data_IF_738452669530
#
_entry.id   IF_738452669530
#
_cell.length_a   1.000
_cell.length_b   1.000
_cell.length_c   1.000
_cell.angle_alpha   90.00
_cell.angle_beta   90.00
_cell.angle_gamma   90.00
#
_symmetry.space_group_name_H-M   'P 1'
#
loop_
_entity.id
_entity.type
_entity.pdbx_description
1 polymer ?
#
# COMPACT_ATOMS: atom_id res chain seq x y z
N UNK A 1 12.94 -2.37 -0.20
CA UNK A 1 11.75 -2.20 0.80
C UNK A 1 13.36 -3.00 1.77
N UNK A 2 12.97 -2.50 3.11
CA UNK A 2 13.67 -3.43 4.30
C UNK A 2 12.44 -4.21 5.18
N UNK A 3 11.90 -5.07 5.46
CA UNK A 3 11.16 -5.65 6.35
C UNK A 3 11.36 -5.55 8.02
N UNK A 4 10.40 -5.11 8.18
CA UNK A 4 9.83 -4.75 9.69
C UNK A 4 9.41 -5.75 10.75
N UNK A 5 10.12 -5.83 12.11
CA UNK A 5 9.40 -7.25 12.72
C UNK A 5 8.69 -6.57 13.92
N UNK A 6 7.14 -7.08 13.99
CA UNK A 6 6.22 -6.03 14.90
C UNK A 6 5.57 -7.93 15.55
N UNK A 7 5.90 -7.84 17.22
CA UNK A 7 5.49 -8.65 17.63
C UNK A 7 3.91 -9.04 17.84
N UNK A 8 3.05 -7.32 17.43
CA UNK A 8 1.69 -7.29 17.25
C UNK A 8 1.03 -7.90 16.29
N UNK A 9 1.94 -7.30 15.03
CA UNK A 9 1.38 -7.93 13.89
C UNK A 9 2.15 -9.68 13.70
N UNK A 10 2.88 -10.24 14.09
CA UNK A 10 3.08 -11.54 14.17
C UNK A 10 1.97 -12.36 14.70
N UNK A 11 1.18 -11.98 15.96
CA UNK A 11 0.16 -12.55 16.76
C UNK A 11 -1.04 -12.56 15.55
N UNK A 12 -1.22 -11.20 15.15
CA UNK A 12 -2.08 -11.16 14.18
C UNK A 12 -1.82 -11.83 12.66
N UNK A 13 -1.33 -12.33 12.35
CA UNK A 13 -0.78 -12.99 11.62
C UNK A 13 -0.57 -14.75 11.47
N UNK A 14 -0.44 -15.07 12.56
CA UNK A 14 -0.99 -16.25 13.66
C UNK A 14 -2.19 -16.69 13.43
N UNK A 15 -2.91 -15.70 14.13
CA UNK A 15 -4.63 -16.05 14.05
C UNK A 15 -4.83 -16.19 12.57
N UNK A 16 -4.26 -15.14 11.48
CA UNK A 16 -4.50 -15.13 10.18
C UNK A 16 -4.38 -16.13 9.47
N UNK A 17 -3.79 -16.96 9.42
CA UNK A 17 -2.52 -18.13 8.78
C UNK A 17 -3.54 -19.49 8.94
N UNK A 18 -4.10 -19.37 10.29
CA UNK A 18 -5.41 -20.80 10.81
C UNK A 18 -6.35 -20.58 10.86
N UNK A 19 -7.39 -19.66 9.84
CA UNK A 19 -8.61 -19.72 10.14
C UNK A 19 -9.26 -20.23 8.97
N UNK A 20 -10.01 -21.43 9.75
CA UNK A 20 -10.86 -22.16 8.53
C UNK A 20 -11.83 -22.52 9.00
N UNK A 21 -12.68 -21.91 8.74
CA UNK A 21 -14.27 -21.78 8.93
C UNK A 21 -14.63 -23.02 8.19
N UNK A 22 -14.49 -24.46 8.23
CA UNK A 22 -15.03 -25.08 7.46
C UNK A 22 -14.90 -25.73 6.39
N UNK A 23 -16.12 -24.61 5.30
CA UNK A 23 -15.98 -24.66 3.83
C UNK A 23 -15.32 -23.75 3.21
N UNK A 24 -15.02 -22.43 4.28
CA UNK A 24 -13.93 -21.72 3.83
C UNK A 24 -13.25 -21.35 4.56
N UNK A 25 -12.15 -20.66 4.05
CA UNK A 25 -10.99 -20.27 4.82
C UNK A 25 -10.77 -19.26 4.64
N UNK A 26 -10.00 -18.32 5.62
CA UNK A 26 -9.46 -16.43 5.57
C UNK A 26 -8.42 -16.68 5.52
N UNK A 27 -7.25 -16.12 4.91
CA UNK A 27 -6.27 -15.63 4.66
C UNK A 27 -5.92 -14.53 4.91
N UNK A 28 -5.12 -14.15 6.13
CA UNK A 28 -4.42 -12.46 6.16
C UNK A 28 -2.97 -12.85 6.38
N UNK A 29 -2.65 -11.50 5.93
CA UNK A 29 -0.98 -11.21 6.00
C UNK A 29 -0.85 -9.24 6.54
N UNK A 30 0.06 -9.28 7.31
CA UNK A 30 -0.03 -8.04 7.53
C UNK A 30 1.64 -8.21 7.78
N UNK A 31 2.44 -7.36 6.75
CA UNK A 31 3.55 -6.75 6.79
C UNK A 31 4.34 -5.62 6.84
N UNK A 32 5.69 -5.14 7.44
CA UNK A 32 5.81 -3.82 7.76
C UNK A 32 6.98 -3.60 6.75
N UNK A 33 6.99 -2.74 6.12
CA UNK A 33 8.27 -1.99 5.53
C UNK A 33 9.04 -0.52 5.32
N UNK A 34 9.95 -0.89 5.50
CA UNK A 34 10.91 0.62 5.32
C UNK A 34 11.14 0.90 4.04
N UNK A 35 10.99 2.08 3.35
CA UNK A 35 11.81 2.31 1.71
C UNK A 35 13.13 3.04 2.74
N UNK A 36 13.67 2.00 1.87
CA UNK A 36 15.74 2.37 2.20
C UNK A 36 16.27 2.50 1.16
N UNK A 37 16.77 3.95 0.36
CA UNK A 37 17.09 3.82 -0.99
C UNK A 37 18.15 3.71 -1.26
N UNK A 38 18.89 2.13 -1.32
CA UNK A 38 20.15 1.79 -1.59
C UNK A 38 20.44 0.56 -2.27
N UNK A 39 20.44 0.66 -3.39
CA UNK A 39 21.39 -0.58 -4.35
C UNK A 39 20.63 -0.68 -5.39
N UNK A 40 19.69 -1.40 -5.84
CA UNK A 40 18.65 -2.09 -7.00
C UNK A 40 17.72 -0.89 -6.32
N UNK A 41 16.76 -0.90 -5.45
CA UNK A 41 15.78 0.06 -4.90
C UNK A 41 15.79 1.48 -5.62
N UNK A 42 17.10 2.49 -5.41
CA UNK A 42 16.99 3.82 -5.65
C UNK A 42 17.35 3.72 -6.81
N UNK A 43 18.06 2.28 -8.22
CA UNK A 43 17.52 2.44 -9.34
C UNK A 43 16.49 2.18 -9.93
N UNK A 44 14.93 1.21 -9.25
CA UNK A 44 13.87 0.92 -9.50
C UNK A 44 13.04 2.44 -9.35
N UNK A 45 13.61 3.05 -7.92
CA UNK A 45 12.74 4.23 -7.64
C UNK A 45 12.62 5.27 -9.00
N UNK A 46 14.23 5.59 -9.13
CA UNK A 46 13.98 6.37 -10.22
C UNK A 46 13.46 6.14 -11.70
N UNK A 47 13.51 5.00 -12.23
CA UNK A 47 12.62 4.42 -13.25
C UNK A 47 11.58 4.78 -13.04
N UNK A 48 10.92 4.22 -12.32
CA UNK A 48 9.49 4.59 -11.60
C UNK A 48 9.12 5.87 -11.49
N UNK A 49 9.82 6.81 -10.81
CA UNK A 49 9.37 8.40 -10.80
C UNK A 49 9.56 8.51 -12.22
N UNK A 50 10.51 8.72 -13.08
CA UNK A 50 10.76 9.18 -14.68
C UNK A 50 9.61 8.71 -15.61
N UNK A 51 9.16 7.21 -15.23
CA UNK A 51 7.68 6.78 -15.75
C UNK A 51 6.69 7.70 -15.49
N UNK A 52 6.44 7.90 -14.29
CA UNK A 52 5.13 8.39 -13.86
C UNK A 52 5.31 9.35 -14.12
N UNK A 53 6.14 10.53 -14.10
CA UNK A 53 6.64 11.93 -15.07
C UNK A 53 6.53 12.09 -16.14
N UNK A 54 6.96 10.89 -17.14
CA UNK A 54 6.43 11.26 -18.16
C UNK A 54 5.18 11.10 -18.57
N UNK A 55 4.27 9.97 -18.30
CA UNK A 55 3.12 9.85 -18.37
C UNK A 55 2.37 11.27 -17.89
N UNK A 56 2.41 11.69 -17.22
CA UNK A 56 1.68 12.88 -16.88
C UNK A 56 1.79 13.79 -18.06
N UNK A 57 3.34 14.35 -18.14
CA UNK A 57 3.27 15.06 -19.50
C UNK A 57 2.97 14.26 -20.38
N UNK A 58 2.64 12.82 -20.92
CA UNK A 58 1.40 12.58 -22.10
C UNK A 58 0.78 12.67 -21.75
N UNK A 59 -0.40 12.53 -20.48
CA UNK A 59 -1.52 13.10 -20.40
C UNK A 59 -1.94 14.37 -20.24
N UNK A 60 -1.24 15.26 -19.94
CA UNK A 60 -1.01 17.13 -20.38
C UNK A 60 -0.94 17.21 -21.41
N UNK A 61 -0.27 16.57 -22.12
CA UNK A 61 -0.31 16.93 -23.36
C UNK A 61 -1.30 16.38 -24.48
N UNK A 62 -1.89 15.30 -24.19
CA UNK A 62 -2.89 15.22 -24.76
C UNK A 62 -4.58 15.94 -24.34
N UNK A 63 -4.35 16.76 -23.46
CA UNK A 63 -5.44 17.34 -22.94
C UNK A 63 -5.95 18.86 -23.82
N UNK A 64 -5.15 18.46 -25.10
CA UNK A 64 -5.64 19.97 -26.12
C UNK A 64 -6.34 19.97 -26.19
N UNK A 65 -7.06 19.09 -27.28
CA UNK A 65 -8.06 18.70 -28.07
C UNK A 65 -9.54 18.08 -28.06
N UNK A 66 -9.66 17.46 -26.84
CA UNK A 66 -11.30 17.23 -27.02
C UNK A 66 -11.59 17.04 -25.07
N UNK A 67 -12.75 17.25 -24.91
CA UNK A 67 -13.61 17.31 -24.23
C UNK A 67 -13.48 15.97 -23.07
N UNK A 68 -13.36 16.17 -22.35
CA UNK A 68 -14.04 15.41 -20.60
C UNK A 68 -13.12 14.70 -20.34
N UNK A 69 -11.96 15.15 -19.38
CA UNK A 69 -11.92 14.71 -17.65
C UNK A 69 -10.55 15.37 -17.11
N UNK A 70 -11.23 15.45 -15.65
CA UNK A 70 -10.18 16.33 -15.17
C UNK A 70 -8.99 15.46 -14.60
N UNK A 71 -7.47 15.83 -14.46
CA UNK A 71 -6.98 14.65 -13.68
C UNK A 71 -7.27 13.61 -12.89
N UNK A 72 -7.01 12.58 -12.59
CA UNK A 72 -7.65 11.70 -11.27
C UNK A 72 -7.04 12.37 -10.32
N UNK A 73 -7.11 12.97 -9.47
CA UNK A 73 -6.78 13.40 -8.49
C UNK A 73 -5.33 13.00 -7.43
N UNK A 74 -5.08 11.78 -7.86
CA UNK A 74 -4.28 11.09 -7.54
C UNK A 74 -2.71 10.95 -8.28
N UNK A 75 -2.52 11.96 -9.27
CA UNK A 75 -1.50 12.35 -10.00
C UNK A 75 -1.13 13.64 -10.20
N UNK A 76 -1.87 14.15 -8.71
CA UNK A 76 -1.94 15.77 -9.57
C UNK A 76 -1.11 16.48 -8.60
N UNK A 77 -0.54 15.93 -7.41
CA UNK A 77 0.40 16.08 -6.33
C UNK A 77 1.86 15.46 -6.46
N UNK A 78 2.98 16.27 -6.01
CA UNK A 78 3.84 15.45 -6.04
C UNK A 78 4.34 14.43 -4.53
N UNK A 79 3.56 14.69 -3.54
CA UNK A 79 3.05 14.04 -2.61
C UNK A 79 2.79 12.67 -3.15
N UNK A 80 1.23 12.45 -3.87
CA UNK A 80 0.84 11.36 -4.24
C UNK A 80 1.93 10.63 -5.40
N UNK A 81 2.28 10.86 -5.96
CA UNK A 81 3.37 10.79 -6.85
C UNK A 81 4.58 9.72 -6.02
N UNK A 82 4.88 10.49 -5.10
CA UNK A 82 6.30 9.74 -4.49
C UNK A 82 5.72 8.28 -3.76
N UNK A 83 4.38 8.62 -2.99
CA UNK A 83 3.22 7.55 -2.21
C UNK A 83 3.17 6.46 -3.23
N UNK A 84 3.02 6.92 -4.50
CA UNK A 84 2.74 5.60 -5.51
C UNK A 84 3.97 4.95 -6.03
N UNK A 85 5.33 5.86 -6.39
CA UNK A 85 6.20 5.15 -6.02
C UNK A 85 6.81 4.02 -5.19
N UNK A 86 6.54 4.31 -3.80
CA UNK A 86 6.84 3.75 -2.66
C UNK A 86 5.57 2.33 -2.90
N UNK A 87 4.30 2.58 -3.09
CA UNK A 87 3.55 1.72 -3.34
C UNK A 87 3.96 0.55 -4.42
N UNK A 88 4.74 0.66 -5.84
CA UNK A 88 4.62 0.17 -6.59
C UNK A 88 6.21 -0.59 -5.94
N UNK A 89 6.89 0.02 -5.43
CA UNK A 89 8.47 -0.52 -4.99
C UNK A 89 7.64 -1.52 -4.13
N UNK A 90 7.05 -1.53 -3.27
CA UNK A 90 6.59 -2.44 -2.27
C UNK A 90 5.89 -3.96 -3.08
N UNK A 91 5.24 -3.60 -4.16
CA UNK A 91 4.51 -4.39 -5.04
C UNK A 91 5.73 -5.75 -5.52
N UNK A 92 6.44 -4.85 -6.18
CA UNK A 92 7.95 -5.33 -6.46
C UNK A 92 8.53 -6.23 -5.67
N UNK A 93 8.91 -6.00 -4.54
CA UNK A 93 8.92 -6.40 -3.29
C UNK A 93 8.49 -7.75 -3.08
N UNK A 94 7.21 -7.67 -2.84
CA UNK A 94 6.73 -8.74 -2.68
C UNK A 94 6.49 -9.85 -4.12
N UNK A 95 6.50 -9.69 -4.83
CA UNK A 95 6.61 -10.18 -6.28
C UNK A 95 8.08 -10.05 -7.16
N UNK A 96 9.18 -10.39 -6.87
CA UNK A 96 9.98 -10.06 -7.63
C UNK A 96 9.97 -10.38 -9.06
N UNK A 97 9.46 -11.45 -8.96
CA UNK A 97 8.94 -11.97 -10.45
C UNK A 97 8.33 -12.05 -11.18
N UNK A 98 7.15 -10.97 -11.05
CA UNK A 98 6.23 -10.43 -11.36
C UNK A 98 6.61 -8.72 -12.07
N UNK A 99 6.88 -8.31 -13.48
CA UNK A 99 6.66 -7.04 -13.92
C UNK A 99 5.52 -6.61 -13.91
N UNK A 100 5.37 -5.56 -13.00
CA UNK A 100 4.49 -4.83 -12.88
C UNK A 100 4.72 -3.56 -13.98
N UNK A 101 3.71 -3.34 -14.90
CA UNK A 101 3.97 -2.49 -16.02
C UNK A 101 3.83 -1.01 -15.04
N UNK A 102 4.41 -0.76 -14.50
CA UNK A 102 4.82 1.00 -13.81
C UNK A 102 4.14 1.69 -14.42
N UNK A 103 3.63 1.64 -15.67
CA UNK A 103 2.87 2.77 -16.56
C UNK A 103 1.39 2.51 -16.25
N UNK A 104 0.61 1.46 -15.62
CA UNK A 104 -0.70 0.72 -15.34
C UNK A 104 -0.99 0.85 -14.04
N UNK A 105 -0.07 1.03 -13.07
CA UNK A 105 -0.03 0.48 -11.61
C UNK A 105 -0.76 1.78 -10.78
N UNK A 106 -0.80 3.05 -11.01
CA UNK A 106 -1.69 4.05 -10.79
C UNK A 106 -3.00 3.88 -11.23
N UNK A 107 -3.43 3.11 -11.96
CA UNK A 107 -4.78 2.58 -12.34
C UNK A 107 -5.60 1.74 -11.36
N UNK A 108 -4.79 1.15 -10.46
CA UNK A 108 -5.57 0.04 -9.82
C UNK A 108 -5.21 0.28 -8.42
N UNK A 109 -4.58 1.79 -7.92
CA UNK A 109 -4.52 2.37 -6.67
C UNK A 109 -5.92 2.95 -6.60
N UNK A 110 -6.43 3.13 -5.35
CA UNK A 110 -7.67 3.66 -4.95
C UNK A 110 -7.12 3.92 -3.66
N UNK A 111 -7.60 5.52 -3.67
CA UNK A 111 -7.48 5.88 -1.80
C UNK A 111 -8.09 5.28 -0.95
N UNK A 112 -8.06 5.40 0.15
CA UNK A 112 -9.48 5.00 1.23
C UNK A 112 -9.28 5.63 2.51
N UNK A 113 -10.82 5.59 2.79
CA UNK A 113 -10.05 6.34 4.53
C UNK A 113 -10.05 4.95 5.24
N UNK A 114 -9.57 5.19 6.68
CA UNK A 114 -10.37 4.53 7.53
C UNK A 114 -11.35 3.48 7.98
N UNK A 115 -12.68 4.61 7.67
CA UNK A 115 -13.99 4.43 7.91
C UNK A 115 -14.43 3.26 6.84
N UNK A 116 -13.50 3.23 5.38
CA UNK A 116 -13.86 2.59 4.13
C UNK A 116 -13.48 1.30 4.73
N UNK A 117 -12.36 1.09 5.10
CA UNK A 117 -11.59 0.07 5.65
C UNK A 117 -12.55 -0.70 6.36
N UNK A 118 -12.69 0.22 7.61
CA UNK A 118 -14.26 -0.58 8.56
C UNK A 118 -14.67 -1.09 8.54
N UNK A 119 -15.63 -0.35 7.49
CA UNK A 119 -17.01 -0.87 6.67
C UNK A 119 -16.62 -2.35 6.05
N UNK A 120 -15.64 -2.29 5.23
CA UNK A 120 -15.25 -3.98 4.57
C UNK A 120 -14.41 -4.61 5.29
N UNK A 121 -13.82 -4.20 6.20
CA UNK A 121 -13.87 -4.77 7.31
C UNK A 121 -14.82 -5.84 8.05
N UNK A 122 -15.56 -4.91 8.60
CA UNK A 122 -16.78 -5.44 9.46
C UNK A 122 -17.79 -6.05 8.48
N UNK A 123 -17.97 -6.39 7.26
CA UNK A 123 -18.61 -6.90 6.00
C UNK A 123 -17.64 -8.18 5.95
N UNK A 124 -16.56 -8.39 5.54
CA UNK A 124 -15.73 -9.74 4.76
C UNK A 124 -15.37 -10.19 6.23
N UNK A 125 -14.93 -9.52 7.46
CA UNK A 125 -14.03 -10.86 8.45
C UNK A 125 -15.10 -10.44 9.74
N UNK A 126 -16.20 -10.99 9.66
CA UNK A 126 -17.30 -11.35 10.61
C UNK A 126 -17.02 -12.52 11.46
N UNK A 127 -17.13 -13.25 10.42
CA UNK A 127 -16.84 -14.93 11.05
C UNK A 127 -15.30 -14.90 11.54
N UNK A 128 -14.28 -14.27 11.15
CA UNK A 128 -13.10 -14.08 12.01
C UNK A 128 -13.01 -13.20 12.99
N UNK A 129 -13.68 -12.47 13.01
CA UNK A 129 -13.72 -11.09 14.49
C UNK A 129 -14.69 -11.88 15.67
N UNK A 130 -15.46 -12.97 14.94
CA UNK A 130 -16.48 -14.15 15.92
C UNK A 130 -15.51 -14.91 16.48
N UNK A 131 -14.18 -15.47 15.89
CA UNK A 131 -13.37 -16.97 16.19
C UNK A 131 -12.92 -15.94 17.28
N UNK A 132 -11.94 -14.78 16.67
CA UNK A 132 -10.95 -13.98 17.70
C UNK A 132 -11.63 -13.18 18.92
N UNK A 133 -12.79 -13.29 19.24
CA UNK A 133 -13.54 -12.83 20.55
C UNK A 133 -13.83 -13.98 21.10
N UNK A 134 -13.58 -14.91 20.65
CA UNK A 134 -14.29 -16.23 21.38
C UNK A 134 -12.49 -16.63 22.05
N UNK A 135 -11.58 -16.74 21.54
CA UNK A 135 -10.30 -17.23 21.18
C UNK A 135 -9.24 -16.10 22.69
N UNK A 136 -9.52 -14.60 22.04
CA UNK A 136 -8.81 -13.42 22.73
C UNK A 136 -9.60 -13.08 23.96
N UNK A 137 -10.55 -13.03 24.44
CA UNK A 137 -11.23 -12.78 25.76
C UNK A 137 -11.79 -11.19 25.82
N UNK A 138 -12.41 -10.19 24.45
CA UNK A 138 -12.88 -9.17 25.13
C UNK A 138 -12.58 -8.32 24.22
N UNK A 139 -11.56 -7.99 22.89
CA UNK A 139 -10.85 -6.79 22.63
C UNK A 139 -11.01 -7.54 21.41
N UNK A 140 -11.90 -6.82 20.21
CA UNK A 140 -12.59 -6.69 19.10
C UNK A 140 -11.56 -7.32 18.03
N UNK A 141 -11.03 -8.20 16.85
CA UNK A 141 -10.30 -7.90 15.77
C UNK A 141 -9.80 -6.63 15.24
N UNK A 142 -11.00 -6.03 14.89
CA UNK A 142 -10.34 -4.81 14.58
C UNK A 142 -9.78 -3.59 15.49
N UNK A 143 -10.06 -3.86 16.92
CA UNK A 143 -9.43 -3.01 17.66
C UNK A 143 -7.81 -3.83 17.87
N UNK A 144 -7.58 -4.58 17.90
CA UNK A 144 -6.63 -5.53 18.09
C UNK A 144 -5.69 -5.05 16.61
N UNK A 145 -6.29 -5.23 15.46
CA UNK A 145 -5.72 -4.62 14.11
C UNK A 145 -5.43 -3.11 14.14
N UNK A 146 -6.43 -2.73 14.62
CA UNK A 146 -5.95 -0.56 14.69
C UNK A 146 -4.50 -0.29 15.82
N UNK A 147 -4.54 -1.68 16.66
CA UNK A 147 -3.64 -1.09 17.27
C UNK A 147 -2.18 -1.36 16.91
N UNK A 148 -2.53 -2.27 16.35
CA UNK A 148 -0.50 -3.36 15.52
C UNK A 148 -0.39 -2.32 14.80
N UNK A 149 -1.70 -2.03 13.52
CA UNK A 149 -1.10 -0.63 12.28
C UNK A 149 -0.39 0.69 13.64
N UNK A 150 -1.27 0.78 14.16
CA UNK A 150 -1.00 2.21 14.94
C UNK A 150 0.39 2.48 15.83
N UNK A 151 0.81 1.52 16.58
CA UNK A 151 2.05 0.98 16.41
C UNK A 151 2.86 1.13 15.54
N UNK A 152 3.07 0.47 14.21
CA UNK A 152 3.75 0.05 13.07
C UNK A 152 4.40 1.57 12.34
N UNK A 153 3.04 2.47 12.05
CA UNK A 153 2.88 3.28 11.49
C UNK A 153 2.38 4.89 11.48
N UNK A 154 1.84 4.88 12.61
CA UNK A 154 1.03 6.03 13.38
C UNK A 154 -0.14 6.55 12.29
N UNK A 155 -1.35 5.86 12.73
CA UNK A 155 -2.19 5.59 11.70
C UNK A 155 -3.03 6.92 11.39
N UNK A 156 -2.76 7.62 12.20
CA UNK A 156 -3.69 8.92 12.14
C UNK A 156 -2.89 9.86 11.20
N UNK A 157 -1.56 9.79 10.55
CA UNK A 157 -0.64 10.41 9.60
C UNK A 157 -0.55 9.73 7.90
N UNK A 158 -1.50 8.95 8.19
CA UNK A 158 -1.51 7.48 6.79
C UNK A 158 -2.15 8.09 5.62
N UNK A 159 -1.57 7.83 4.10
CA UNK A 159 -2.54 7.46 3.67
C UNK A 159 -2.98 6.07 3.02
N UNK A 160 -4.52 5.77 3.12
CA UNK A 160 -4.73 4.22 2.84
C UNK A 160 -5.13 4.30 1.74
N UNK A 161 -4.53 3.14 1.07
CA UNK A 161 -4.67 2.78 -0.58
C UNK A 161 -5.24 1.13 -0.29
N UNK A 162 -5.99 1.09 -1.47
CA UNK A 162 -6.54 -0.24 -1.89
C UNK A 162 -5.93 -0.53 -3.37
N UNK A 163 -5.27 -2.02 -3.82
CA UNK A 163 -4.89 -2.60 -4.78
C UNK A 163 -6.12 -2.95 -4.98
N UNK A 164 -6.48 -2.53 -6.37
CA UNK A 164 -7.25 -3.77 -7.51
C UNK A 164 -6.73 -3.58 -9.13
N UNK A 165 -6.38 -4.95 -9.04
CA UNK A 165 -6.01 -5.46 -10.45
C UNK A 165 -6.18 -5.40 -11.23
N UNK A 166 -7.02 -4.82 -12.63
CA UNK A 166 -7.79 -5.10 -13.32
C UNK A 166 -7.59 -6.68 -14.65
N UNK A 167 -6.54 -7.46 -14.00
CA UNK A 167 -5.56 -8.03 -15.49
C UNK A 167 -5.97 -9.91 -14.39
N UNK A 168 -6.43 -10.58 -14.55
CA UNK A 168 -6.78 -12.53 -14.07
C UNK A 168 -4.89 -12.30 -13.91
N UNK A 169 -4.29 -12.33 -14.66
CA UNK A 169 -2.91 -13.11 -14.49
C UNK A 169 -2.07 -12.05 -13.45
N UNK A 170 -2.59 -11.18 -12.39
CA UNK A 170 -1.51 -10.33 -11.43
C UNK A 170 -1.86 -11.20 -10.05
N UNK A 171 -0.83 -11.80 -9.67
CA UNK A 171 -0.85 -12.55 -8.29
C UNK A 171 -1.85 -12.60 -7.17
N UNK A 172 -1.88 -11.20 -7.20
CA UNK A 172 -3.09 -10.74 -6.24
C UNK A 172 -4.48 -10.58 -6.40
N UNK A 173 -4.94 -10.88 -7.91
CA UNK A 173 -6.49 -10.97 -8.39
C UNK A 173 -7.17 -11.49 -7.52
N UNK A 174 -6.84 -13.06 -6.80
CA UNK A 174 -7.33 -13.75 -5.65
C UNK A 174 -7.15 -13.34 -4.23
N UNK A 175 -6.45 -12.24 -4.30
CA UNK A 175 -6.39 -11.88 -2.56
C UNK A 175 -7.05 -9.94 -3.07
N UNK A 176 -7.63 -9.65 -2.16
CA UNK A 176 -8.08 -8.14 -2.23
C UNK A 176 -7.14 -7.66 -0.86
N UNK A 177 -6.20 -7.18 -1.30
CA UNK A 177 -5.24 -6.65 -0.62
C UNK A 177 -4.84 -5.22 -0.46
N UNK A 178 -5.28 -4.76 0.86
CA UNK A 178 -5.53 -3.40 1.34
C UNK A 178 -3.60 -3.20 1.56
N UNK A 179 -3.60 -1.96 1.29
CA UNK A 179 -1.91 -1.32 1.69
C UNK A 179 -1.64 -0.27 2.24
N UNK A 180 -1.44 -0.11 3.54
CA UNK A 180 -1.33 1.17 4.06
C UNK A 180 -0.14 1.79 4.01
N UNK A 181 0.05 2.99 3.29
CA UNK A 181 1.17 3.98 3.36
C UNK A 181 1.10 5.14 4.01
N UNK A 182 2.38 4.82 5.06
CA UNK A 182 2.66 6.12 6.12
C UNK A 182 3.51 6.94 5.53
N UNK A 183 3.63 8.46 4.97
CA UNK A 183 4.38 9.79 4.97
C UNK A 183 5.10 10.06 6.64
N UNK A 184 5.75 9.22 7.06
CA UNK A 184 5.90 9.33 8.81
C UNK A 184 7.10 8.59 9.29
N UNK A 185 7.84 9.20 9.65
CA UNK A 185 9.52 9.46 10.33
C UNK A 185 9.86 8.19 11.26
N UNK A 186 10.08 7.40 10.53
CA UNK A 186 11.74 6.78 11.95
C UNK A 186 12.37 7.72 11.78
N UNK A 187 12.73 8.42 12.79
CA UNK A 187 13.27 9.04 13.33
C UNK A 187 15.27 8.39 13.40
N UNK A 188 15.65 9.00 11.88
CA UNK A 188 17.18 9.16 11.61
C UNK A 188 17.25 10.42 10.72
N UNK A 189 17.71 11.27 11.11
CA UNK A 189 18.43 12.40 10.54
C UNK A 189 19.19 12.51 9.49
N UNK A 190 19.16 11.47 8.64
CA UNK A 190 19.76 10.98 7.76
C UNK A 190 19.16 11.03 6.05
N UNK A 191 17.75 10.42 6.10
CA UNK A 191 16.81 10.22 5.08
C UNK A 191 16.53 11.36 4.49
N UNK A 192 16.41 12.45 4.56
CA UNK A 192 16.29 14.03 4.17
C UNK A 192 16.93 14.10 2.90
N UNK A 193 18.29 13.86 2.87
CA UNK A 193 19.38 14.49 1.53
C UNK A 193 19.14 13.22 0.54
N UNK A 194 19.57 11.83 0.50
CA UNK A 194 19.70 11.04 -0.29
C UNK A 194 18.00 10.63 -1.02
N UNK A 195 16.63 10.97 -0.30
CA UNK A 195 15.43 10.99 -1.33
C UNK A 195 14.85 12.26 -1.87
N UNK A 196 15.90 13.77 -1.65
CA UNK A 196 16.12 14.68 -2.30
C UNK A 196 16.30 14.77 -4.00
N UNK A 197 17.42 13.52 -4.18
CA UNK A 197 17.75 13.60 -5.54
C UNK A 197 16.82 12.90 -6.24
N UNK A 198 16.28 11.56 -5.59
CA UNK A 198 15.38 10.67 -6.71
C UNK A 198 14.23 11.43 -6.84
N UNK A 199 13.59 12.02 -6.54
CA UNK A 199 12.31 12.57 -6.24
C UNK A 199 12.67 14.57 -6.83
N UNK A 200 13.75 14.89 -7.43
CA UNK A 200 14.40 16.18 -7.57
C UNK A 200 13.53 16.71 -8.70
N UNK A 201 13.12 16.10 -9.47
CA UNK A 201 12.37 16.58 -10.74
C UNK A 201 11.02 16.57 -10.79
N UNK A 202 10.67 15.82 -9.88
CA UNK A 202 9.04 16.18 -9.61
C UNK A 202 7.94 16.87 -9.40
N UNK A 203 8.83 18.01 -9.63
CA UNK A 203 8.76 19.75 -8.84
C UNK A 203 7.87 20.97 -10.59
N UNK A 204 7.63 19.80 -11.59
CA UNK A 204 7.14 20.41 -12.90
C UNK A 204 5.28 20.41 -13.44
#
# INVERSE_FOLDING_TARGET
MKFLEFASLDRLNDFLSNLNMGERTIKGCLEAYTCKHAGLDKKLSHRLSLSLDNEICDYLGKSSDTDSSSPPEYVSSRSSRRTLVYLVLTLYHMYPDYEFSAVRAHQFFAEESWDSFKQIFDTYMLEASKEWLETNGGVSLLEALYKALDEAVQLSDCEIYSYDPDSEADPLVERGAINLVADGFLVDEIQYEEDGEIFADMDI
#
